data_IF_061409109790
#
_entry.id   IF_061409109790
#
_cell.length_a   1.000
_cell.length_b   1.000
_cell.length_c   1.000
_cell.angle_alpha   90.00
_cell.angle_beta   90.00
_cell.angle_gamma   90.00
#
_symmetry.space_group_name_H-M   'P 1'
#
loop_
_entity.id
_entity.type
_entity.pdbx_description
1 polymer ?
#
# COMPACT_ATOMS: atom_id res chain seq x y z
N UNK A 1 7.25 -14.66 4.72
CA UNK A 1 7.68 -13.43 2.83
C UNK A 1 7.10 -12.32 3.13
N UNK A 2 7.92 -11.83 2.95
CA UNK A 2 7.71 -9.96 2.49
C UNK A 2 7.15 -9.86 1.09
N UNK A 3 6.31 -9.19 0.71
CA UNK A 3 6.19 -8.77 -0.29
C UNK A 3 7.13 -8.16 -1.15
N UNK A 4 7.16 -8.23 -2.31
CA UNK A 4 8.10 -7.53 -2.99
C UNK A 4 7.32 -6.10 -4.31
N UNK A 5 6.77 -6.53 -4.27
CA UNK A 5 5.36 -5.58 -5.22
C UNK A 5 4.01 -5.66 -4.58
N UNK A 6 3.39 -4.72 -4.90
CA UNK A 6 2.08 -3.95 -4.16
C UNK A 6 0.77 -5.56 -4.84
N UNK A 7 1.04 -5.78 -5.92
CA UNK A 7 0.55 -7.26 -6.40
C UNK A 7 0.09 -8.02 -5.51
N UNK A 8 1.41 -8.04 -4.61
CA UNK A 8 1.99 -9.53 -3.86
C UNK A 8 1.26 -9.01 -2.64
N UNK A 9 0.24 -7.75 -1.93
CA UNK A 9 -0.45 -7.67 -0.55
C UNK A 9 -1.50 -7.83 -0.74
N UNK A 10 -1.55 -9.02 0.19
CA UNK A 10 -2.69 -10.09 0.83
C UNK A 10 -3.42 -8.87 1.47
N UNK A 11 -5.00 -8.55 0.96
CA UNK A 11 -5.95 -8.15 1.65
C UNK A 11 -6.09 -6.24 2.01
N UNK A 12 -5.13 -5.69 1.31
CA UNK A 12 -5.09 -4.28 0.37
C UNK A 12 -5.94 -4.13 -0.37
N UNK A 13 -6.60 -4.77 -1.23
CA UNK A 13 -6.59 -4.56 -2.40
C UNK A 13 -7.95 -3.39 -2.40
N UNK A 14 -8.37 -2.95 -1.52
CA UNK A 14 -9.48 -1.69 -1.41
C UNK A 14 -8.58 -0.22 -1.55
N UNK A 15 -7.18 -0.90 -1.07
CA UNK A 15 -6.46 0.61 -0.76
C UNK A 15 -5.74 0.61 -2.09
N UNK A 16 -5.04 -0.65 -2.18
CA UNK A 16 -3.82 -0.52 -3.81
C UNK A 16 -3.64 -1.30 -4.39
N UNK A 17 -5.23 -1.97 -5.16
CA UNK A 17 -5.57 -2.53 -6.13
C UNK A 17 -5.83 -1.61 -7.78
N UNK A 18 -5.94 -1.82 -8.64
CA UNK A 18 -5.76 -1.28 -9.73
C UNK A 18 -7.07 -0.20 -9.85
N UNK A 19 -6.71 0.95 -10.10
CA UNK A 19 -8.27 2.12 -10.31
C UNK A 19 -8.36 3.14 -8.49
N UNK A 20 -7.73 2.73 -7.91
CA UNK A 20 -7.81 3.24 -6.34
C UNK A 20 -7.05 4.17 -6.33
N UNK A 21 -7.49 5.32 -5.97
CA UNK A 21 -6.77 6.53 -5.85
C UNK A 21 -5.41 6.93 -5.02
N UNK A 22 -4.92 5.66 -4.38
CA UNK A 22 -3.65 5.60 -3.95
C UNK A 22 -2.93 4.81 -4.84
N UNK A 23 -3.15 4.25 -5.46
CA UNK A 23 -2.65 3.17 -6.12
C UNK A 23 -2.01 4.36 -7.50
N UNK A 24 -2.99 4.89 -8.04
CA UNK A 24 -3.03 6.15 -9.09
C UNK A 24 -1.89 6.60 -8.68
N UNK A 25 -2.09 7.42 -7.26
CA UNK A 25 -0.93 8.21 -6.50
C UNK A 25 0.54 7.36 -6.83
N UNK A 26 0.87 6.04 -6.30
CA UNK A 26 1.83 5.81 -6.46
C UNK A 26 2.32 5.42 -7.88
N UNK A 27 1.61 5.30 -8.94
CA UNK A 27 1.81 4.94 -10.40
C UNK A 27 2.51 6.19 -11.06
N UNK A 28 1.86 7.13 -9.89
CA UNK A 28 2.22 8.71 -10.71
C UNK A 28 3.29 9.40 -9.96
N UNK A 29 3.92 8.81 -8.72
CA UNK A 29 4.72 8.67 -8.70
C UNK A 29 4.79 10.56 -7.25
N UNK A 30 3.12 10.64 -6.82
CA UNK A 30 2.60 11.62 -6.33
C UNK A 30 2.19 11.32 -5.09
N UNK A 31 3.17 10.80 -4.29
CA UNK A 31 2.55 10.06 -2.90
C UNK A 31 3.11 11.12 -1.76
N UNK A 32 1.75 11.48 -1.05
CA UNK A 32 1.54 12.46 0.26
C UNK A 32 1.62 11.77 1.69
N UNK A 33 2.01 12.62 2.48
CA UNK A 33 2.12 11.64 3.53
C UNK A 33 0.70 11.38 3.88
N UNK A 34 0.71 10.60 4.98
CA UNK A 34 -0.47 9.44 4.81
C UNK A 34 -0.08 8.77 6.58
N UNK A 35 -1.23 8.45 6.92
CA UNK A 35 -1.51 7.59 8.07
C UNK A 35 -1.98 5.98 8.01
N UNK A 36 -1.02 5.16 8.30
CA UNK A 36 -1.56 3.55 7.59
C UNK A 36 -2.20 3.77 9.10
N UNK A 37 -3.80 2.91 9.42
CA UNK A 37 -4.69 2.87 10.72
C UNK A 37 -5.09 1.52 10.31
N UNK A 38 -4.93 0.44 11.10
CA UNK A 38 -5.14 -0.69 11.59
C UNK A 38 -4.70 -1.63 12.64
N UNK A 39 -5.49 -2.89 13.14
CA UNK A 39 -5.13 -3.96 13.77
C UNK A 39 -3.66 -4.23 14.05
N UNK A 40 -2.55 -5.14 14.80
CA UNK A 40 -1.49 -5.17 15.04
C UNK A 40 -1.50 -6.19 13.31
N UNK A 41 -0.14 -6.82 12.74
CA UNK A 41 -0.38 -7.48 11.72
C UNK A 41 -0.87 -7.51 10.66
N UNK A 42 -1.84 -6.38 10.29
CA UNK A 42 -2.45 -5.73 9.05
C UNK A 42 -1.51 -5.91 7.73
N UNK A 43 -0.43 -5.49 8.26
CA UNK A 43 0.80 -5.27 6.76
C UNK A 43 1.01 -3.92 7.02
N UNK A 44 0.63 -2.39 7.37
CA UNK A 44 1.08 -1.50 7.67
C UNK A 44 2.59 -0.88 7.43
N UNK A 45 3.75 -1.71 8.53
CA UNK A 45 4.95 -1.54 8.09
C UNK A 45 5.61 -1.77 6.58
N UNK A 46 4.72 -2.93 6.27
CA UNK A 46 5.25 -3.95 4.52
C UNK A 46 4.60 -2.41 3.35
N UNK A 47 3.27 -2.02 3.93
CA UNK A 47 2.56 -0.95 2.88
C UNK A 47 3.79 0.03 2.96
N UNK A 48 3.78 0.26 4.27
CA UNK A 48 4.92 2.24 3.84
C UNK A 48 6.63 1.53 3.21
N UNK A 49 7.18 0.66 3.66
CA UNK A 49 8.15 0.01 2.57
C UNK A 49 7.79 0.04 1.30
N UNK A 50 7.09 -0.28 0.65
CA UNK A 50 6.89 -0.48 -0.75
C UNK A 50 6.54 0.76 -1.06
N UNK A 51 5.89 1.54 -0.57
CA UNK A 51 5.26 3.02 -0.49
C UNK A 51 6.68 4.28 -1.13
N UNK A 52 7.96 4.07 0.06
CA UNK A 52 8.96 4.21 -0.04
C UNK A 52 9.92 4.00 -1.15
#
# INVERSE_FOLDING_TARGET
>A
MRPHTLDEVMGQGHLIGPGTGLREALDAGRIHSMILWGPPGTGKTTLARMVA
#
